data_IF_806491669434
#
_entry.id   IF_806491669434
#
_cell.length_a   1.000
_cell.length_b   1.000
_cell.length_c   1.000
_cell.angle_alpha   90.00
_cell.angle_beta   90.00
_cell.angle_gamma   90.00
#
_symmetry.space_group_name_H-M   'P 1'
#
loop_
_entity.id
_entity.type
_entity.pdbx_description
1 polymer ?
#
# COMPACT_ATOMS: atom_id res chain seq x y z
N UNK A 1 151.47 89.52 -25.51
CA UNK A 1 152.09 91.58 -25.27
C UNK A 1 153.45 91.11 -25.76
N UNK A 2 153.87 91.38 -27.12
CA UNK A 2 155.01 91.61 -27.83
C UNK A 2 155.30 92.35 -29.35
N UNK A 3 153.99 92.37 -30.08
CA UNK A 3 153.60 93.03 -30.27
C UNK A 3 153.72 95.09 -30.26
N UNK A 4 153.49 95.04 -29.01
CA UNK A 4 153.64 96.26 -28.01
C UNK A 4 155.11 96.68 -28.04
N UNK A 5 155.84 95.93 -28.12
CA UNK A 5 157.11 96.71 -27.98
C UNK A 5 158.22 97.13 -28.73
N UNK A 6 157.97 96.40 -30.14
CA UNK A 6 158.86 96.54 -31.18
C UNK A 6 158.52 97.52 -31.77
N UNK A 7 157.35 98.53 -32.06
CA UNK A 7 156.89 99.81 -32.13
C UNK A 7 157.24 100.71 -31.76
N UNK A 8 157.92 100.79 -30.27
CA UNK A 8 158.42 101.67 -29.96
C UNK A 8 160.09 101.91 -29.64
N UNK A 9 160.63 100.70 -30.58
CA UNK A 9 161.83 100.85 -31.18
C UNK A 9 162.51 100.46 -32.61
N UNK A 10 161.79 101.13 -33.08
CA UNK A 10 162.45 101.74 -34.55
C UNK A 10 162.43 102.99 -34.69
N UNK A 11 163.23 103.56 -34.37
CA UNK A 11 163.59 105.06 -34.04
C UNK A 11 164.19 104.78 -35.52
N UNK A 12 164.74 106.47 -35.76
CA UNK A 12 165.56 106.83 -37.08
C UNK A 12 165.68 107.05 -38.11
N UNK A 13 165.35 108.09 -38.50
CA UNK A 13 165.31 108.89 -39.78
C UNK A 13 164.09 108.40 -41.24
N UNK A 14 163.73 109.25 -41.64
CA UNK A 14 163.99 110.88 -42.51
C UNK A 14 162.89 111.80 -41.61
N UNK A 15 163.60 112.98 -41.58
CA UNK A 15 162.97 114.10 -41.53
C UNK A 15 162.58 114.80 -42.87
N UNK A 16 161.91 114.20 -43.36
CA UNK A 16 161.85 114.66 -44.88
C UNK A 16 160.78 115.76 -45.25
N UNK A 17 161.77 116.55 -44.57
CA UNK A 17 161.55 118.02 -44.63
C UNK A 17 160.71 118.47 -45.95
N UNK A 18 159.78 118.99 -46.62
CA UNK A 18 159.35 119.42 -47.82
C UNK A 18 160.12 120.12 -48.44
N UNK A 19 160.90 119.73 -49.38
CA UNK A 19 162.24 120.22 -49.49
C UNK A 19 162.01 121.44 -50.57
N UNK A 20 161.90 122.67 -49.96
CA UNK A 20 161.11 123.86 -50.92
C UNK A 20 162.42 124.48 -51.54
N UNK A 21 162.41 124.09 -52.54
CA UNK A 21 164.70 124.76 -52.68
C UNK A 21 164.54 126.48 -52.87
N UNK A 22 165.41 126.69 -52.45
CA UNK A 22 165.50 128.06 -51.86
C UNK A 22 165.36 128.96 -53.26
N UNK A 23 165.82 128.71 -54.61
CA UNK A 23 165.57 129.41 -55.64
C UNK A 23 164.41 129.11 -56.44
N UNK A 24 163.86 128.16 -56.45
CA UNK A 24 162.53 128.16 -57.04
C UNK A 24 161.52 128.51 -55.98
N UNK A 25 161.34 129.67 -55.70
CA UNK A 25 159.92 130.25 -54.59
C UNK A 25 158.25 130.18 -55.52
N UNK A 26 157.18 130.17 -54.33
CA UNK A 26 156.21 129.49 -54.50
C UNK A 26 155.42 130.15 -55.91
N UNK A 27 155.80 131.64 -56.30
CA UNK A 27 155.53 132.42 -57.49
C UNK A 27 156.57 132.52 -58.69
N UNK A 28 157.22 131.23 -58.69
CA UNK A 28 158.18 130.85 -60.02
C UNK A 28 157.13 130.06 -61.00
N UNK A 29 157.28 130.68 -62.03
CA UNK A 29 156.48 129.89 -63.39
C UNK A 29 157.19 127.87 -63.20
N UNK A 30 157.75 127.62 -62.49
CA UNK A 30 158.07 125.94 -62.56
C UNK A 30 157.58 125.45 -61.32
N UNK A 31 156.92 125.92 -60.08
CA UNK A 31 157.28 125.73 -58.73
C UNK A 31 156.28 124.62 -58.90
N UNK A 32 155.06 124.77 -59.35
CA UNK A 32 154.25 123.59 -59.11
C UNK A 32 154.85 121.63 -59.42
N UNK A 33 155.33 122.22 -60.89
CA UNK A 33 156.20 121.38 -62.01
C UNK A 33 156.69 120.45 -60.90
N UNK A 34 158.10 121.95 -60.46
CA UNK A 34 159.17 121.36 -59.79
C UNK A 34 158.95 120.13 -58.47
N UNK A 35 158.06 121.23 -57.73
CA UNK A 35 157.33 120.52 -56.49
C UNK A 35 156.26 119.38 -56.84
N UNK A 36 155.80 118.80 -57.54
CA UNK A 36 155.59 117.59 -57.65
C UNK A 36 156.21 116.79 -58.42
N UNK A 37 157.15 116.94 -59.47
CA UNK A 37 158.11 116.10 -59.76
C UNK A 37 159.18 115.60 -58.56
N UNK A 38 159.74 116.73 -57.86
CA UNK A 38 160.10 116.38 -56.63
C UNK A 38 159.17 115.65 -55.71
N UNK A 39 157.79 115.86 -55.40
CA UNK A 39 157.15 114.66 -54.70
C UNK A 39 157.41 113.47 -54.94
N UNK A 40 157.07 113.20 -56.50
CA UNK A 40 157.05 111.88 -57.06
C UNK A 40 158.75 111.43 -56.94
N UNK A 41 159.38 111.96 -56.47
CA UNK A 41 161.17 111.57 -56.49
C UNK A 41 161.90 111.71 -57.82
N UNK A 42 161.20 112.31 -59.10
CA UNK A 42 161.70 111.80 -60.13
C UNK A 42 162.63 112.95 -60.64
N UNK A 43 162.85 113.98 -59.93
CA UNK A 43 163.73 115.45 -59.86
C UNK A 43 164.14 115.63 -58.56
N UNK A 44 165.73 115.70 -58.48
CA UNK A 44 165.75 115.85 -56.35
C UNK A 44 166.96 117.29 -57.43
N UNK A 45 166.94 118.25 -56.24
CA UNK A 45 167.60 119.37 -56.10
C UNK A 45 168.54 118.80 -55.49
N UNK A 46 170.16 119.63 -55.75
CA UNK A 46 171.04 119.52 -54.74
C UNK A 46 171.32 119.67 -53.59
N UNK A 47 172.72 118.89 -52.96
CA UNK A 47 172.88 119.11 -51.29
C UNK A 47 172.74 120.44 -50.83
N UNK A 48 173.09 121.59 -51.50
CA UNK A 48 172.69 123.17 -50.53
C UNK A 48 171.33 123.50 -50.32
N UNK A 49 170.27 122.46 -51.13
CA UNK A 49 168.91 122.44 -51.23
C UNK A 49 168.30 123.95 -52.22
N UNK A 50 169.21 124.09 -53.08
CA UNK A 50 168.54 124.60 -54.34
C UNK A 50 168.53 123.76 -55.76
N UNK A 51 167.74 124.04 -56.31
CA UNK A 51 167.17 123.32 -57.55
C UNK A 51 167.59 123.25 -59.01
N UNK A 52 168.68 124.56 -58.83
CA UNK A 52 169.47 124.64 -60.24
C UNK A 52 168.68 124.91 -61.74
N UNK A 53 167.81 125.38 -61.41
CA UNK A 53 166.95 125.26 -62.73
C UNK A 53 167.11 125.80 -64.28
N UNK A 54 168.34 127.16 -63.85
CA UNK A 54 168.67 127.30 -64.67
C UNK A 54 170.40 126.72 -65.62
N UNK A 55 170.55 126.22 -64.90
CA UNK A 55 171.95 125.19 -64.79
C UNK A 55 171.65 124.11 -65.84
N UNK A 56 172.97 124.01 -66.90
CA UNK A 56 172.52 123.02 -67.61
C UNK A 56 172.49 121.99 -66.99
N UNK A 57 171.59 120.88 -67.39
CA UNK A 57 171.14 119.43 -66.83
C UNK A 57 172.31 118.63 -67.54
N UNK A 58 173.02 117.77 -66.78
CA UNK A 58 173.93 116.65 -67.71
C UNK A 58 172.84 115.06 -68.04
N UNK A 59 173.19 114.50 -69.43
CA UNK A 59 172.67 113.29 -69.68
C UNK A 59 172.68 112.39 -68.52
N UNK A 60 173.25 112.50 -67.38
CA UNK A 60 173.18 111.55 -65.99
C UNK A 60 171.85 111.65 -66.11
N UNK A 61 171.73 113.31 -65.25
CA UNK A 61 170.69 113.31 -64.68
C UNK A 61 169.69 113.43 -65.46
N UNK A 62 169.31 113.25 -66.78
CA UNK A 62 168.00 113.66 -68.06
C UNK A 62 167.40 111.94 -67.47
N UNK A 63 168.73 110.81 -67.60
CA UNK A 63 168.36 109.55 -67.95
C UNK A 63 167.96 109.27 -66.35
N UNK A 64 168.44 109.56 -65.42
CA UNK A 64 167.80 109.24 -64.12
C UNK A 64 166.82 109.82 -64.03
N UNK A 65 166.22 110.84 -64.22
CA UNK A 65 164.84 111.56 -64.53
C UNK A 65 163.50 110.99 -65.14
N UNK A 66 164.39 110.30 -66.20
CA UNK A 66 163.33 109.82 -67.06
C UNK A 66 163.07 108.20 -66.37
N UNK A 67 163.83 107.55 -66.25
CA UNK A 67 163.89 106.14 -65.52
C UNK A 67 163.25 106.16 -64.23
N UNK A 68 163.15 106.97 -63.55
CA UNK A 68 162.35 107.07 -61.96
C UNK A 68 161.22 107.32 -62.97
N UNK A 69 160.54 108.40 -63.42
CA UNK A 69 159.13 108.65 -64.07
C UNK A 69 158.16 107.61 -64.78
N UNK A 70 159.80 106.56 -65.72
CA UNK A 70 159.19 105.67 -66.38
C UNK A 70 158.32 104.53 -64.79
N UNK A 71 159.14 104.17 -64.25
CA UNK A 71 159.21 103.37 -63.42
C UNK A 71 157.69 103.81 -62.56
N UNK A 72 157.53 105.19 -62.26
CA UNK A 72 155.86 105.58 -61.88
C UNK A 72 154.81 105.17 -62.34
N UNK A 73 155.14 105.90 -63.51
CA UNK A 73 154.15 105.27 -64.69
C UNK A 73 153.75 104.37 -64.89
N UNK A 74 154.47 102.89 -64.98
CA UNK A 74 154.61 101.69 -65.05
C UNK A 74 154.06 100.80 -63.79
N UNK A 75 153.92 101.87 -62.73
CA UNK A 75 153.02 101.09 -61.77
C UNK A 75 151.81 101.35 -61.89
N UNK A 76 150.85 99.99 -61.82
CA UNK A 76 149.35 100.01 -61.99
C UNK A 76 148.82 100.38 -60.27
N UNK A 77 148.44 101.72 -60.10
CA UNK A 77 147.76 101.79 -58.60
C UNK A 77 146.34 101.60 -59.07
N UNK A 78 145.43 100.71 -59.27
CA UNK A 78 144.27 100.33 -58.04
C UNK A 78 143.46 98.76 -58.05
N UNK A 79 143.06 98.51 -57.01
CA UNK A 79 142.92 97.03 -56.63
C UNK A 79 141.83 96.28 -57.61
N UNK A 80 141.86 96.14 -59.08
CA UNK A 80 141.02 95.27 -59.87
C UNK A 80 140.76 94.09 -59.12
N UNK A 81 141.62 93.04 -58.58
CA UNK A 81 141.45 91.53 -57.95
C UNK A 81 140.50 91.92 -56.80
N UNK A 82 141.14 92.71 -56.40
CA UNK A 82 139.82 92.90 -54.62
C UNK A 82 138.58 93.14 -55.35
N UNK A 83 138.16 93.49 -55.94
CA UNK A 83 137.03 94.18 -56.81
C UNK A 83 136.33 93.06 -57.70
N UNK A 84 136.66 92.28 -58.27
CA UNK A 84 136.85 90.47 -58.92
C UNK A 84 135.63 89.37 -58.22
N UNK A 85 136.98 89.65 -56.72
CA UNK A 85 136.72 88.76 -55.99
C UNK A 85 135.14 88.91 -55.15
N UNK A 86 135.05 90.57 -55.06
CA UNK A 86 133.96 90.63 -54.34
C UNK A 86 132.81 90.65 -54.87
N UNK A 87 132.78 90.45 -56.16
CA UNK A 87 131.79 90.50 -57.17
C UNK A 87 131.70 88.97 -57.05
N UNK A 88 132.12 88.02 -57.48
CA UNK A 88 132.27 86.50 -57.19
C UNK A 88 131.57 86.35 -56.07
N UNK A 89 131.74 86.86 -54.78
CA UNK A 89 131.42 86.74 -53.38
C UNK A 89 129.86 86.79 -53.59
N UNK A 90 129.98 88.09 -54.01
CA UNK A 90 128.02 88.64 -54.55
C UNK A 90 127.32 87.45 -55.21
N UNK A 91 128.15 87.10 -56.49
CA UNK A 91 126.86 85.81 -57.07
C UNK A 91 126.70 84.82 -56.34
N UNK A 92 127.92 84.10 -55.52
CA UNK A 92 127.50 83.05 -54.40
C UNK A 92 126.71 83.41 -53.59
N UNK A 93 126.42 84.68 -53.45
CA UNK A 93 125.31 84.96 -52.42
C UNK A 93 124.05 85.34 -52.73
N UNK A 94 124.08 85.97 -54.30
CA UNK A 94 122.98 85.74 -54.96
C UNK A 94 122.16 84.50 -55.15
N UNK A 95 122.97 83.54 -55.66
CA UNK A 95 123.17 82.24 -56.22
C UNK A 95 121.95 81.66 -54.34
N UNK A 96 122.51 81.78 -53.88
CA UNK A 96 121.78 81.31 -52.41
C UNK A 96 120.72 82.01 -52.10
N UNK A 97 120.78 82.77 -52.35
CA UNK A 97 118.96 83.74 -52.18
C UNK A 97 118.28 83.42 -52.81
N UNK A 98 118.49 83.20 -54.25
CA UNK A 98 117.44 82.39 -55.47
C UNK A 98 117.31 81.56 -54.70
N UNK A 99 117.95 80.19 -54.33
CA UNK A 99 117.67 78.97 -53.74
C UNK A 99 116.85 79.51 -52.63
N UNK A 100 117.28 80.23 -51.82
CA UNK A 100 116.33 80.31 -50.39
C UNK A 100 114.79 80.70 -50.75
N UNK A 101 114.75 81.96 -51.89
CA UNK A 101 113.47 82.02 -52.42
C UNK A 101 112.76 81.10 -53.28
N UNK A 102 113.89 80.25 -54.01
CA UNK A 102 112.87 78.96 -54.25
C UNK A 102 112.03 78.15 -53.82
N UNK A 103 112.86 77.40 -52.15
CA UNK A 103 112.66 76.59 -51.31
C UNK A 103 111.72 77.03 -50.34
N UNK A 104 111.50 78.64 -50.27
CA UNK A 104 110.41 78.96 -49.84
C UNK A 104 109.25 79.18 -50.52
N UNK A 105 109.74 79.16 -52.11
CA UNK A 105 108.18 79.59 -52.80
C UNK A 105 107.75 77.92 -52.65
N UNK A 106 108.47 77.13 -52.88
CA UNK A 106 107.92 76.04 -52.75
C UNK A 106 107.02 75.12 -51.45
N UNK A 107 107.86 75.64 -50.31
CA UNK A 107 107.04 75.45 -49.19
C UNK A 107 105.27 76.14 -49.36
N UNK A 108 105.61 77.16 -49.40
CA UNK A 108 104.36 78.60 -49.16
C UNK A 108 103.32 77.20 -50.10
N UNK A 109 103.84 76.62 -51.61
CA UNK A 109 102.88 76.17 -52.63
C UNK A 109 102.50 74.63 -51.93
N UNK A 110 102.99 73.94 -50.62
CA UNK A 110 102.96 73.19 -49.98
C UNK A 110 101.76 73.54 -49.01
N UNK A 111 102.35 74.34 -48.49
CA UNK A 111 101.11 75.16 -47.45
C UNK A 111 99.74 75.56 -47.72
N UNK A 112 99.93 75.82 -49.22
CA UNK A 112 98.89 76.43 -49.50
C UNK A 112 98.06 74.86 -50.04
N UNK A 113 98.81 73.84 -50.98
CA UNK A 113 98.02 72.60 -51.04
C UNK A 113 97.50 71.59 -49.11
N UNK A 114 98.38 72.38 -48.29
CA UNK A 114 97.58 71.92 -46.91
C UNK A 114 96.52 72.52 -46.48
N UNK A 115 95.76 73.98 -46.88
CA UNK A 115 94.95 74.68 -46.51
C UNK A 115 94.20 74.75 -47.19
N UNK A 116 93.94 74.12 -48.70
CA UNK A 116 92.71 73.50 -49.24
C UNK A 116 92.70 71.90 -48.90
N UNK A 117 93.12 71.36 -48.62
CA UNK A 117 93.12 70.17 -48.07
C UNK A 117 91.91 69.82 -46.44
N UNK A 118 92.66 71.05 -45.77
CA UNK A 118 91.92 71.04 -44.62
C UNK A 118 90.67 71.77 -44.05
N UNK A 119 90.63 72.93 -45.74
CA UNK A 119 89.37 73.53 -45.87
C UNK A 119 88.20 72.96 -46.35
N UNK A 120 88.83 71.49 -47.02
CA UNK A 120 87.59 70.47 -47.73
C UNK A 120 87.52 69.12 -46.70
N UNK A 121 88.05 69.09 -45.47
CA UNK A 121 88.13 68.19 -44.12
C UNK A 121 86.88 69.05 -43.48
N UNK A 122 87.26 70.50 -43.36
CA UNK A 122 86.56 71.16 -42.25
C UNK A 122 85.03 71.55 -43.26
N UNK A 123 84.82 71.33 -44.38
CA UNK A 123 83.22 71.22 -45.50
C UNK A 123 82.98 69.45 -44.60
N UNK A 124 83.74 69.05 -45.05
CA UNK A 124 83.50 67.59 -44.65
C UNK A 124 82.86 67.15 -42.89
N UNK A 125 83.85 67.33 -42.76
CA UNK A 125 83.30 67.62 -41.16
C UNK A 125 81.72 68.31 -40.92
N UNK A 126 81.74 69.69 -41.30
CA UNK A 126 79.98 70.19 -41.18
C UNK A 126 78.74 69.49 -41.83
N UNK A 127 79.00 68.45 -42.91
CA UNK A 127 78.40 67.39 -43.93
C UNK A 127 77.94 66.64 -42.65
N UNK A 128 79.24 65.83 -42.30
CA UNK A 128 78.99 64.86 -41.24
C UNK A 128 78.26 65.37 -39.60
N UNK A 129 78.38 66.67 -38.98
CA UNK A 129 77.84 67.11 -38.47
C UNK A 129 76.40 67.47 -38.36
N UNK A 130 75.87 67.72 -40.10
CA UNK A 130 74.21 67.71 -39.75
C UNK A 130 73.79 66.53 -40.19
N UNK A 131 74.84 65.42 -40.37
CA UNK A 131 74.12 64.12 -40.34
C UNK A 131 73.73 63.93 -39.16
N UNK A 132 74.93 63.79 -38.52
CA UNK A 132 74.67 63.41 -36.81
C UNK A 132 73.60 64.23 -36.45
N UNK A 133 73.50 65.36 -36.64
CA UNK A 133 71.89 66.34 -36.00
C UNK A 133 70.69 65.61 -36.57
N UNK A 134 70.91 65.56 -37.61
CA UNK A 134 69.38 64.82 -38.13
C UNK A 134 69.36 63.50 -37.49
N UNK A 135 70.34 62.50 -37.43
CA UNK A 135 69.90 61.11 -37.05
C UNK A 135 69.81 61.50 -35.53
N UNK A 136 70.30 62.49 -34.86
CA UNK A 136 70.08 62.44 -33.64
C UNK A 136 68.28 62.82 -33.45
N UNK A 137 67.90 63.43 -34.22
CA UNK A 137 66.44 63.60 -34.27
C UNK A 137 65.61 62.78 -34.17
N UNK A 138 65.77 61.89 -35.07
CA UNK A 138 65.36 60.66 -35.83
C UNK A 138 65.57 59.64 -34.62
N UNK A 139 66.66 59.25 -34.17
CA UNK A 139 66.58 58.48 -32.82
C UNK A 139 65.23 58.77 -31.42
N UNK A 140 65.75 60.21 -31.42
CA UNK A 140 64.93 60.97 -30.35
C UNK A 140 63.38 60.77 -30.75
N UNK A 141 63.09 60.77 -32.08
CA UNK A 141 62.10 60.63 -32.51
C UNK A 141 61.24 59.36 -32.14
N UNK A 142 62.07 58.09 -32.30
CA UNK A 142 61.56 56.34 -31.88
C UNK A 142 61.71 56.66 -30.50
N UNK A 143 62.44 57.20 -29.91
CA UNK A 143 62.74 56.96 -28.51
C UNK A 143 61.76 57.44 -27.93
N UNK A 144 60.62 58.57 -28.55
CA UNK A 144 59.46 59.39 -28.04
C UNK A 144 58.45 58.18 -28.34
N UNK A 145 58.42 57.92 -29.66
CA UNK A 145 57.74 56.87 -30.33
C UNK A 145 56.93 55.27 -29.08
N UNK A 146 58.54 54.62 -29.10
CA UNK A 146 58.66 54.05 -27.87
C UNK A 146 58.12 53.74 -26.47
N UNK A 147 58.07 55.31 -26.43
CA UNK A 147 57.93 55.73 -24.60
C UNK A 147 56.30 55.72 -24.55
N UNK A 148 55.49 56.48 -25.79
CA UNK A 148 54.18 56.35 -25.83
C UNK A 148 53.37 55.32 -26.01
N UNK A 149 54.51 54.10 -26.93
CA UNK A 149 53.64 52.79 -26.71
C UNK A 149 53.93 51.50 -25.95
N UNK A 150 54.77 52.28 -25.01
CA UNK A 150 55.03 51.05 -23.58
C UNK A 150 53.93 51.88 -22.22
N UNK A 151 53.66 53.29 -22.52
CA UNK A 151 52.26 53.53 -21.50
C UNK A 151 51.05 53.10 -22.04
N UNK A 152 51.18 52.98 -23.58
CA UNK A 152 49.94 52.08 -23.73
C UNK A 152 49.98 50.71 -23.29
N UNK A 153 50.67 50.12 -23.92
CA UNK A 153 50.93 48.52 -23.07
C UNK A 153 50.59 48.24 -21.69
N UNK A 154 51.58 49.13 -20.65
CA UNK A 154 51.31 49.64 -19.52
C UNK A 154 49.73 49.74 -18.63
N UNK A 155 48.75 50.39 -19.74
CA UNK A 155 47.44 50.75 -19.30
C UNK A 155 46.68 49.74 -19.85
N UNK A 156 46.89 48.98 -20.73
CA UNK A 156 46.41 47.18 -21.35
C UNK A 156 46.94 46.52 -20.32
N UNK A 157 47.70 46.23 -20.10
CA UNK A 157 48.09 45.33 -18.39
C UNK A 157 47.77 46.09 -17.18
N UNK A 158 47.09 46.82 -16.84
CA UNK A 158 46.44 47.56 -15.79
C UNK A 158 44.96 46.77 -15.96
N UNK A 159 44.15 47.43 -17.24
CA UNK A 159 42.95 47.15 -17.19
C UNK A 159 42.80 45.20 -17.21
N UNK A 160 43.76 44.45 -17.80
CA UNK A 160 43.81 42.76 -18.03
C UNK A 160 44.23 42.34 -16.15
N UNK A 161 44.39 43.01 -15.43
CA UNK A 161 44.71 42.81 -14.10
C UNK A 161 43.32 43.26 -13.32
N UNK A 162 42.60 44.20 -13.63
CA UNK A 162 41.43 44.89 -13.60
C UNK A 162 40.24 43.79 -14.08
N UNK A 163 40.40 43.22 -14.75
CA UNK A 163 39.59 42.41 -15.77
C UNK A 163 39.50 40.68 -15.11
N UNK A 164 41.20 40.49 -15.07
CA UNK A 164 41.52 39.23 -13.45
C UNK A 164 40.85 39.40 -12.36
N UNK A 165 41.42 40.07 -12.00
CA UNK A 165 40.21 40.20 -9.98
C UNK A 165 38.98 40.33 -10.06
N UNK A 166 38.05 41.30 -11.07
CA UNK A 166 36.79 40.81 -11.50
C UNK A 166 36.54 39.40 -12.04
N UNK A 167 36.93 38.56 -12.38
CA UNK A 167 36.52 37.68 -12.63
C UNK A 167 36.97 36.32 -11.70
N UNK A 168 38.03 36.63 -10.76
CA UNK A 168 38.54 35.67 -8.99
C UNK A 168 37.28 36.16 -8.33
N UNK A 169 36.74 37.16 -8.39
CA UNK A 169 35.42 37.83 -7.26
C UNK A 169 34.52 36.80 -7.93
N UNK A 170 34.15 37.22 -9.16
CA UNK A 170 32.94 36.41 -9.56
C UNK A 170 32.94 34.70 -9.57
N UNK A 171 34.27 34.18 -9.32
CA UNK A 171 34.22 32.79 -9.02
C UNK A 171 34.77 32.36 -7.91
N UNK A 172 35.02 33.27 -7.07
CA UNK A 172 34.51 33.34 -5.08
C UNK A 172 33.19 33.14 -5.05
N UNK A 173 31.79 34.14 -5.90
CA UNK A 173 30.74 34.20 -5.29
C UNK A 173 30.13 32.70 -6.32
N UNK A 174 30.52 32.00 -6.93
CA UNK A 174 30.12 30.98 -7.40
C UNK A 174 30.35 29.50 -6.71
N UNK A 175 30.84 29.86 -6.13
CA UNK A 175 31.60 28.65 -4.92
C UNK A 175 30.85 28.86 -4.05
N UNK A 176 30.09 29.99 -3.53
CA UNK A 176 29.37 30.11 -2.15
C UNK A 176 27.96 29.74 -2.58
N UNK A 177 27.75 30.09 -3.94
CA UNK A 177 26.04 29.71 -4.14
C UNK A 177 26.57 27.83 -4.27
N UNK A 178 27.54 27.57 -4.83
CA UNK A 178 27.91 25.62 -4.70
C UNK A 178 27.49 25.27 -3.49
N UNK A 179 28.14 25.96 -2.28
CA UNK A 179 28.20 25.38 -0.59
C UNK A 179 26.46 25.25 -0.36
N UNK A 180 26.14 26.82 -0.37
CA UNK A 180 24.61 26.81 -0.44
C UNK A 180 23.63 25.80 -1.17
N UNK A 181 23.78 25.21 -2.20
CA UNK A 181 23.60 24.30 -2.95
C UNK A 181 23.67 22.97 -2.27
N UNK A 182 24.85 22.68 -1.83
CA UNK A 182 25.21 21.09 -1.48
C UNK A 182 24.83 21.22 -0.16
N UNK A 183 24.70 22.34 0.56
CA UNK A 183 23.64 22.22 1.82
C UNK A 183 22.11 21.99 1.38
N UNK A 184 22.10 22.28 0.48
CA UNK A 184 20.59 22.06 0.22
C UNK A 184 20.11 20.84 -0.16
N UNK A 185 21.19 19.74 -0.88
CA UNK A 185 21.10 18.41 -1.45
C UNK A 185 21.04 17.53 -0.28
N UNK A 186 22.00 17.89 0.63
CA UNK A 186 22.38 17.19 2.22
C UNK A 186 21.40 17.48 3.18
N UNK A 187 20.73 18.34 3.08
CA UNK A 187 19.32 18.75 3.64
C UNK A 187 17.97 18.13 3.02
N UNK A 188 18.07 17.78 2.02
CA UNK A 188 17.05 17.02 1.30
C UNK A 188 17.46 15.06 1.16
N UNK A 189 18.73 15.13 0.93
CA UNK A 189 19.21 13.43 1.17
C UNK A 189 18.75 13.03 2.74
N UNK A 190 19.63 13.55 3.51
CA UNK A 190 18.72 13.63 4.95
C UNK A 190 17.01 13.16 5.24
N UNK A 191 16.44 14.48 4.58
CA UNK A 191 14.98 14.05 4.68
C UNK A 191 14.19 12.53 3.58
N UNK A 192 14.86 12.60 2.57
CA UNK A 192 14.74 11.72 2.44
C UNK A 192 15.10 10.28 2.87
N UNK A 193 16.50 10.36 3.16
CA UNK A 193 16.48 8.80 4.55
C UNK A 193 15.45 8.43 5.54
N UNK A 194 14.74 10.18 6.00
CA UNK A 194 13.77 9.60 7.30
C UNK A 194 12.21 9.22 6.62
N UNK A 195 11.92 9.23 5.08
CA UNK A 195 11.04 9.72 4.49
C UNK A 195 11.26 7.86 4.29
N UNK A 196 12.25 7.08 3.65
CA UNK A 196 12.78 5.71 3.11
C UNK A 196 12.43 4.98 4.52
N UNK A 197 13.19 4.83 5.85
CA UNK A 197 12.58 4.76 7.36
C UNK A 197 11.04 4.89 7.88
N UNK A 198 10.93 5.57 7.32
CA UNK A 198 9.32 6.15 7.54
C UNK A 198 8.31 4.60 6.88
N UNK A 199 8.61 4.87 5.72
CA UNK A 199 8.10 4.12 4.61
C UNK A 199 7.80 2.36 5.15
N UNK A 200 9.23 2.08 5.31
CA UNK A 200 9.79 0.61 5.72
C UNK A 200 8.73 0.42 7.14
N UNK A 201 8.72 0.94 7.82
CA UNK A 201 7.57 0.98 9.30
C UNK A 201 6.48 1.00 8.49
N UNK A 202 5.78 1.73 8.14
CA UNK A 202 4.46 1.53 7.35
C UNK A 202 4.59 -0.08 6.74
N UNK A 203 5.45 -0.22 5.35
CA UNK A 203 5.41 -1.51 5.20
C UNK A 203 4.95 -2.88 6.08
N UNK A 204 5.98 -2.58 7.10
CA UNK A 204 6.12 -3.39 8.42
C UNK A 204 4.83 -3.93 9.12
N UNK A 205 3.98 -2.29 9.33
CA UNK A 205 2.72 -2.55 9.99
C UNK A 205 1.37 -2.61 9.31
N UNK A 206 1.64 -3.09 7.62
CA UNK A 206 1.04 -3.35 7.23
C UNK A 206 0.86 -4.97 6.77
N UNK A 207 2.24 -5.28 6.49
CA UNK A 207 2.28 -7.14 7.00
C UNK A 207 1.91 -7.79 8.28
N UNK A 208 2.06 -6.99 9.27
CA UNK A 208 1.27 -7.45 10.11
C UNK A 208 0.27 -7.26 10.73
N UNK A 209 -0.61 -5.94 10.38
CA UNK A 209 -1.96 -6.11 10.13
C UNK A 209 -2.77 -7.23 8.93
N UNK A 210 -2.01 -7.74 8.13
CA UNK A 210 -2.62 -8.74 6.94
C UNK A 210 -2.40 -9.47 7.49
N UNK A 211 -1.55 -10.15 8.39
CA UNK A 211 -1.27 -11.59 9.52
C UNK A 211 -2.15 -11.56 10.16
N UNK A 212 -2.91 -10.24 11.24
CA UNK A 212 -3.88 -10.77 12.04
C UNK A 212 -5.25 -10.48 11.40
N UNK A 213 -5.31 -10.16 10.57
CA UNK A 213 -6.60 -10.35 9.54
C UNK A 213 -6.66 -11.54 8.91
N UNK A 214 -5.57 -11.90 8.76
CA UNK A 214 -6.00 -13.60 7.99
C UNK A 214 -5.98 -14.49 9.12
N UNK A 215 -5.73 -14.31 10.74
CA UNK A 215 -5.43 -15.20 11.58
C UNK A 215 -7.10 -15.06 12.13
N UNK A 216 -7.61 -13.76 12.05
CA UNK A 216 -8.92 -13.48 12.63
C UNK A 216 -9.99 -13.79 11.73
N UNK A 217 -10.17 -14.11 10.91
CA UNK A 217 -10.86 -14.84 9.30
C UNK A 217 -10.45 -16.61 9.72
N UNK A 218 -9.49 -16.96 10.22
CA UNK A 218 -9.26 -18.22 9.98
C UNK A 218 -10.07 -18.72 11.24
N UNK A 219 -10.20 -18.02 12.51
CA UNK A 219 -10.53 -17.88 13.92
C UNK A 219 -12.25 -17.88 13.67
N UNK A 220 -12.33 -16.95 12.91
CA UNK A 220 -13.93 -16.41 13.24
C UNK A 220 -14.50 -17.85 12.23
N UNK A 221 -13.65 -18.50 10.86
CA UNK A 221 -14.29 -19.58 9.95
C UNK A 221 -14.33 -20.96 11.19
N UNK A 222 -13.33 -21.30 11.86
CA UNK A 222 -13.48 -22.37 12.86
C UNK A 222 -14.34 -22.27 14.04
N UNK A 223 -14.25 -21.52 14.51
CA UNK A 223 -16.19 -21.07 15.20
C UNK A 223 -17.10 -21.23 14.69
N UNK A 224 -17.52 -20.54 13.87
CA UNK A 224 -18.64 -20.64 12.59
C UNK A 224 -18.77 -22.19 12.32
N UNK A 225 -18.11 -22.35 11.58
CA UNK A 225 -17.88 -24.20 11.21
C UNK A 225 -18.29 -24.85 12.48
N UNK A 226 -17.40 -24.88 13.67
CA UNK A 226 -17.72 -25.51 14.74
C UNK A 226 -19.23 -25.86 15.38
N UNK A 227 -19.79 -24.13 15.78
CA UNK A 227 -20.34 -23.93 16.57
C UNK A 227 -21.92 -23.89 15.38
N UNK A 228 -21.99 -24.29 14.15
CA UNK A 228 -22.99 -24.35 13.57
C UNK A 228 -22.88 -26.32 13.28
N UNK A 229 -21.83 -26.57 13.09
CA UNK A 229 -21.78 -28.09 13.08
C UNK A 229 -22.76 -28.62 13.99
N UNK A 230 -22.45 -28.42 15.75
CA UNK A 230 -22.69 -28.83 16.98
C UNK A 230 -24.47 -28.25 16.90
N UNK A 231 -24.95 -27.35 16.18
CA UNK A 231 -26.26 -26.89 16.34
C UNK A 231 -27.06 -27.81 15.10
N UNK A 232 -26.34 -28.00 14.45
CA UNK A 232 -27.06 -29.09 13.52
C UNK A 232 -26.66 -30.66 13.71
N UNK A 233 -25.59 -30.86 14.54
CA UNK A 233 -25.63 -32.48 15.25
C UNK A 233 -26.63 -32.32 16.27
N UNK A 234 -27.15 -31.23 17.08
CA UNK A 234 -28.01 -31.14 18.03
C UNK A 234 -29.78 -31.37 17.61
N UNK A 235 -29.54 -30.48 16.34
CA UNK A 235 -30.61 -30.69 15.77
C UNK A 235 -31.41 -32.21 15.24
N UNK A 236 -30.00 -32.45 14.70
CA UNK A 236 -30.65 -34.15 14.09
C UNK A 236 -30.67 -35.11 15.24
N UNK A 237 -30.01 -34.93 16.39
CA UNK A 237 -30.30 -35.97 17.54
C UNK A 237 -31.74 -35.51 17.95
N UNK A 238 -32.03 -34.89 17.85
CA UNK A 238 -33.37 -34.29 18.80
C UNK A 238 -34.29 -34.56 17.40
N UNK A 239 -34.12 -34.22 16.24
CA UNK A 239 -35.55 -34.75 15.33
C UNK A 239 -35.35 -36.59 15.13
N UNK A 240 -34.64 -37.28 15.54
CA UNK A 240 -34.43 -38.94 15.57
C UNK A 240 -34.96 -39.17 16.91
N UNK A 241 -34.80 -38.37 17.77
CA UNK A 241 -35.26 -38.40 19.28
C UNK A 241 -36.94 -38.36 19.01
N UNK A 242 -37.57 -37.01 18.66
CA UNK A 242 -38.85 -37.21 18.45
C UNK A 242 -39.87 -37.93 17.49
N UNK A 243 -38.84 -38.40 16.17
CA UNK A 243 -39.40 -39.14 15.40
C UNK A 243 -39.85 -40.97 16.32
N UNK A 244 -38.38 -40.87 16.83
CA UNK A 244 -38.53 -42.52 17.23
C UNK A 244 -39.34 -42.84 18.37
N UNK A 245 -40.37 -41.65 18.96
CA UNK A 245 -41.09 -41.24 19.91
C UNK A 245 -42.47 -41.25 19.72
N UNK A 246 -42.78 -40.32 18.31
CA UNK A 246 -43.48 -40.51 17.17
C UNK A 246 -44.17 -41.85 16.60
N UNK A 247 -43.17 -43.02 16.64
CA UNK A 247 -43.00 -44.10 15.96
C UNK A 247 -43.85 -45.17 17.02
N UNK A 248 -43.14 -44.64 18.05
CA UNK A 248 -43.55 -45.74 19.58
C UNK A 248 -45.03 -45.68 19.74
N UNK A 249 -45.07 -43.76 19.49
CA UNK A 249 -46.66 -43.94 20.28
C UNK A 249 -47.67 -44.36 19.12
N UNK A 250 -47.49 -44.06 17.89
CA UNK A 250 -48.51 -44.64 16.93
C UNK A 250 -48.26 -46.74 17.05
N UNK A 251 -47.31 -47.04 17.55
CA UNK A 251 -47.18 -48.49 17.58
C UNK A 251 -48.31 -48.61 18.61
N UNK A 252 -47.98 -47.93 19.63
CA UNK A 252 -48.47 -48.21 20.81
C UNK A 252 -50.42 -47.85 20.94
N UNK A 253 -51.07 -46.62 20.25
CA UNK A 253 -52.43 -46.53 19.49
C UNK A 253 -52.75 -47.65 18.92
N UNK A 254 -51.57 -47.71 17.94
CA UNK A 254 -52.22 -48.67 16.91
C UNK A 254 -52.63 -50.14 17.45
N UNK A 255 -52.11 -50.55 18.57
CA UNK A 255 -52.44 -52.06 19.61
C UNK A 255 -53.63 -51.40 20.37
N UNK A 256 -53.60 -50.20 21.39
CA UNK A 256 -54.81 -49.90 21.71
C UNK A 256 -56.06 -50.08 20.62
N UNK A 257 -56.16 -49.46 19.58
CA UNK A 257 -57.11 -49.69 18.71
C UNK A 257 -57.51 -51.12 18.24
N UNK A 258 -56.55 -51.93 18.42
CA UNK A 258 -56.88 -53.35 18.23
C UNK A 258 -57.20 -53.56 19.24
N UNK A 259 -57.01 -53.75 20.65
CA UNK A 259 -57.48 -54.08 21.54
C UNK A 259 -59.13 -53.71 21.66
N UNK A 260 -59.25 -52.44 21.42
CA UNK A 260 -60.85 -52.13 21.25
C UNK A 260 -61.45 -52.60 20.71
N UNK A 261 -61.15 -52.60 19.37
CA UNK A 261 -61.78 -53.48 18.01
C UNK A 261 -62.06 -54.81 18.67
N UNK A 262 -61.21 -55.59 19.16
CA UNK A 262 -61.64 -56.89 19.85
C UNK A 262 -63.13 -56.85 21.15
N UNK A 263 -62.38 -56.13 22.06
CA UNK A 263 -63.88 -55.57 22.68
C UNK A 263 -64.90 -55.39 22.14
N UNK A 264 -64.76 -54.53 20.83
CA UNK A 264 -66.70 -54.00 20.53
C UNK A 264 -66.85 -55.28 19.63
N UNK A 265 -66.13 -56.25 19.16
CA UNK A 265 -66.98 -56.99 18.39
C UNK A 265 -67.01 -57.80 19.51
N UNK A 266 -66.37 -58.60 20.93
CA UNK A 266 -67.12 -59.16 21.69
C UNK A 266 -67.90 -58.22 22.35
N UNK A 267 -68.63 -57.23 22.79
CA UNK A 267 -69.94 -56.76 23.05
C UNK A 267 -70.68 -56.43 22.43
N UNK A 268 -70.70 -56.62 21.13
CA UNK A 268 -71.44 -57.13 19.69
C UNK A 268 -72.27 -58.47 19.94
N UNK A 269 -71.09 -59.36 20.02
CA UNK A 269 -71.61 -60.96 20.35
C UNK A 269 -72.90 -61.15 21.49
N UNK A 270 -72.28 -60.55 22.70
CA UNK A 270 -72.87 -60.58 23.78
C UNK A 270 -74.10 -59.78 24.01
N UNK A 271 -74.55 -58.55 23.10
CA UNK A 271 -75.67 -57.69 22.94
C UNK A 271 -76.52 -58.58 22.19
N UNK A 272 -76.10 -59.35 20.94
CA UNK A 272 -76.53 -60.40 20.03
C UNK A 272 -77.58 -61.58 20.78
N UNK A 273 -76.29 -61.70 21.57
CA UNK A 273 -76.75 -62.99 22.75
C UNK A 273 -78.02 -62.49 23.71
N UNK A 274 -77.63 -61.94 24.41
CA UNK A 274 -79.09 -60.70 25.18
C UNK A 274 -80.11 -61.01 24.29
N UNK A 275 -79.66 -60.12 22.85
CA UNK A 275 -81.51 -59.42 22.48
C UNK A 275 -82.10 -61.18 22.00
N UNK A 276 -81.64 -62.07 22.03
CA UNK A 276 -81.76 -63.95 21.99
C UNK A 276 -82.58 -64.32 23.13
N UNK A 277 -81.87 -64.01 24.25
CA UNK A 277 -82.59 -63.94 25.64
C UNK A 277 -83.61 -63.64 25.71
N UNK A 278 -84.04 -61.92 25.63
CA UNK A 278 -85.01 -61.10 25.62
C UNK A 278 -86.30 -61.83 24.92
N UNK A 279 -85.81 -62.18 23.79
CA UNK A 279 -86.76 -62.45 23.22
C UNK A 279 -87.43 -64.00 23.42
N UNK A 280 -86.72 -64.90 24.00
CA UNK A 280 -87.49 -66.03 24.63
C UNK A 280 -87.72 -66.20 26.00
N UNK A 281 -87.65 -64.84 26.58
CA UNK A 281 -88.00 -64.08 27.81
C UNK A 281 -89.19 -64.03 27.59
N UNK A 282 -89.66 -63.14 26.87
CA UNK A 282 -90.92 -62.43 26.06
C UNK A 282 -91.88 -63.79 25.25
N UNK A 283 -91.27 -64.37 24.77
CA UNK A 283 -92.13 -65.52 24.43
C UNK A 283 -92.80 -66.44 25.34
N UNK A 284 -91.73 -66.70 26.45
CA UNK A 284 -92.07 -67.03 27.98
C UNK A 284 -92.92 -66.48 28.57
N UNK A 285 -93.07 -65.16 28.86
CA UNK A 285 -93.62 -64.51 29.02
C UNK A 285 -95.31 -64.28 28.59
N UNK A 286 -95.20 -64.46 27.18
CA UNK A 286 -96.60 -64.84 26.62
C UNK A 286 -97.26 -65.70 26.78
N UNK A 287 -96.41 -66.78 26.69
CA UNK A 287 -97.10 -68.43 27.47
C UNK A 287 -97.87 -68.24 28.46
N UNK A 288 -97.10 -67.66 29.97
CA UNK A 288 -97.54 -67.77 30.76
C UNK A 288 -98.67 -66.58 31.15
N UNK A 289 -98.93 -65.65 30.63
CA UNK A 289 -100.05 -64.93 30.45
C UNK A 289 -101.52 -65.52 29.51
N UNK A 290 -100.89 -66.23 28.75
CA UNK A 290 -102.29 -67.64 28.09
C UNK A 290 -102.26 -68.37 29.27
N UNK A 291 -101.33 -69.15 29.80
CA UNK A 291 -101.78 -69.92 31.03
C UNK A 291 -102.07 -68.95 32.03
N UNK A 292 -102.24 -68.28 32.50
CA UNK A 292 -103.02 -67.41 33.71
C UNK A 292 -104.32 -66.94 32.91
N UNK A 293 -105.37 -66.77 32.21
CA UNK A 293 -105.89 -66.70 31.20
C UNK A 293 -106.93 -67.98 31.37
N UNK A 294 -106.00 -68.99 30.96
CA UNK A 294 -106.86 -70.04 31.00
C UNK A 294 -107.10 -70.82 32.81
N UNK A 295 -106.13 -70.20 33.68
CA UNK A 295 -106.38 -70.19 35.18
C UNK A 295 -107.51 -69.36 35.32
N UNK A 296 -107.89 -67.92 34.93
CA UNK A 296 -108.85 -67.12 35.05
C UNK A 296 -110.19 -67.73 34.94
N UNK A 297 -110.06 -67.82 33.32
CA UNK A 297 -111.46 -68.70 32.91
C UNK A 297 -112.15 -69.92 33.88
N UNK A 298 -110.68 -70.89 34.47
CA UNK A 298 -111.15 -72.03 34.95
C UNK A 298 -111.70 -71.35 36.69
N UNK A 299 -111.13 -70.60 36.48
CA UNK A 299 -111.90 -69.92 38.06
C UNK A 299 -113.14 -69.18 38.05
N UNK A 300 -113.18 -68.80 37.60
CA UNK A 300 -114.75 -68.36 36.79
C UNK A 300 -115.92 -69.25 36.64
N UNK A 301 -115.47 -70.76 36.24
CA UNK A 301 -115.99 -71.38 35.63
C UNK A 301 -116.31 -72.81 37.26
N UNK A 302 -115.65 -72.30 38.07
CA UNK A 302 -115.73 -72.90 39.53
C UNK A 302 -116.20 -72.12 40.49
N UNK A 303 -116.12 -70.78 40.46
CA UNK A 303 -117.16 -70.00 41.20
C UNK A 303 -118.64 -70.01 40.71
N UNK A 304 -118.74 -70.24 39.49
CA UNK A 304 -120.28 -70.63 38.97
C UNK A 304 -121.03 -71.50 39.28
N UNK A 305 -120.14 -72.80 39.70
CA UNK A 305 -120.07 -74.19 40.04
C UNK A 305 -120.25 -73.96 41.75
N UNK A 306 -119.63 -73.16 42.29
CA UNK A 306 -119.89 -73.12 43.80
C UNK A 306 -121.46 -72.28 44.15
N UNK A 307 -121.44 -71.16 43.04
CA UNK A 307 -122.76 -70.59 43.09
C UNK A 307 -124.13 -71.47 43.09
N UNK A 308 -123.41 -72.38 42.16
CA UNK A 308 -124.63 -73.77 42.36
C UNK A 308 -124.94 -74.24 43.11
N UNK A 309 -123.68 -74.72 43.44
CA UNK A 309 -123.96 -75.22 44.83
C UNK A 309 -124.72 -74.89 45.97
N UNK A 310 -124.00 -73.30 46.12
CA UNK A 310 -124.87 -72.99 47.32
C UNK A 310 -126.67 -72.89 46.69
N UNK A 311 -126.73 -72.61 45.90
CA UNK A 311 -128.20 -72.52 45.46
C UNK A 311 -129.19 -74.05 45.67
N UNK A 312 -128.24 -75.03 45.44
CA UNK A 312 -128.41 -76.54 45.43
C UNK A 312 -128.50 -76.56 47.14
N UNK A 313 -127.22 -76.05 48.31
CA UNK A 313 -127.52 -76.21 49.78
C UNK A 313 -129.02 -75.34 49.74
N UNK A 314 -129.55 -74.36 49.45
CA UNK A 314 -130.35 -73.36 49.70
C UNK A 314 -131.56 -74.21 49.57
N UNK A 315 -131.84 -75.33 47.83
CA UNK A 315 -132.87 -76.20 48.29
C UNK A 315 -133.08 -76.89 48.86
N UNK A 316 -131.76 -77.38 49.45
CA UNK A 316 -131.84 -78.49 50.66
C UNK A 316 -132.42 -77.73 52.19
N UNK A 317 -131.93 -76.75 52.50
CA UNK A 317 -132.65 -76.23 53.40
C UNK A 317 -134.04 -75.97 53.68
N UNK A 318 -134.35 -75.62 52.24
CA UNK A 318 -136.00 -75.92 52.04
C UNK A 318 -136.47 -76.74 52.05
N UNK A 319 -135.78 -77.91 51.64
CA UNK A 319 -136.72 -79.38 51.43
C UNK A 319 -136.62 -79.60 52.95
N UNK A 320 -135.26 -79.35 54.14
CA UNK A 320 -135.09 -79.91 55.15
C UNK A 320 -136.97 -78.88 56.05
N UNK A 321 -136.81 -77.87 55.91
CA UNK A 321 -138.08 -77.33 56.38
C UNK A 321 -139.67 -78.00 55.72
N UNK A 322 -139.47 -78.53 54.68
CA UNK A 322 -140.75 -79.29 54.14
C UNK A 322 -140.57 -80.35 54.55
N UNK A 323 -139.59 -81.04 54.99
CA UNK A 323 -139.84 -82.24 55.47
C UNK A 323 -140.08 -82.37 57.09
N UNK A 324 -139.45 -81.42 57.83
CA UNK A 324 -139.93 -80.96 59.39
C UNK A 324 -141.63 -80.81 59.21
N UNK A 325 -142.05 -80.04 58.31
CA UNK A 325 -143.50 -79.62 58.15
C UNK A 325 -144.20 -81.23 57.81
N UNK A 326 -143.70 -81.77 57.32
CA UNK A 326 -144.66 -83.62 57.24
C UNK A 326 -144.36 -84.06 58.43
N UNK A 327 -142.75 -84.65 59.30
CA UNK A 327 -142.74 -84.66 60.23
C UNK A 327 -143.87 -84.26 61.36
N UNK A 328 -144.22 -83.26 61.60
CA UNK A 328 -145.27 -82.69 62.34
C UNK A 328 -146.62 -83.03 61.73
N UNK A 329 -147.20 -83.52 60.31
CA UNK A 329 -148.25 -83.86 59.87
C UNK A 329 -148.52 -85.51 60.15
N UNK A 330 -147.32 -86.19 59.81
CA UNK A 330 -147.45 -87.27 60.78
C UNK A 330 -147.54 -87.98 62.16
N UNK A 331 -146.76 -86.83 62.99
CA UNK A 331 -147.22 -86.96 63.99
C UNK A 331 -148.65 -86.47 64.77
N UNK A 332 -149.48 -85.63 64.28
CA UNK A 332 -150.84 -85.33 63.75
C UNK A 332 -151.76 -86.17 63.42
N UNK A 333 -151.28 -87.14 62.28
CA UNK A 333 -152.15 -88.68 61.79
C UNK A 333 -152.19 -89.77 63.15
N UNK A 334 -150.63 -89.71 64.06
CA UNK A 334 -150.69 -90.54 64.61
C UNK A 334 -151.54 -90.69 65.95
N UNK A 335 -151.70 -89.51 66.08
CA UNK A 335 -152.57 -89.25 67.32
C UNK A 335 -154.24 -89.40 66.85
N UNK A 336 -154.57 -88.94 65.65
CA UNK A 336 -156.01 -89.41 65.45
C UNK A 336 -155.96 -91.03 65.14
N UNK A 337 -155.36 -91.96 64.94
CA UNK A 337 -155.21 -93.39 64.60
C UNK A 337 -155.24 -93.64 66.47
N UNK A 338 -154.53 -93.47 67.33
CA UNK A 338 -154.37 -93.84 68.41
C UNK A 338 -155.86 -93.09 69.25
N UNK A 339 -156.76 -92.18 68.66
CA UNK A 339 -157.94 -92.00 69.16
C UNK A 339 -158.75 -93.05 68.90
N UNK A 340 -159.18 -93.55 67.26
CA UNK A 340 -159.72 -94.33 66.01
C UNK A 340 -160.05 -95.64 67.06
N UNK A 341 -158.41 -96.18 67.43
CA UNK A 341 -158.28 -97.19 68.24
C UNK A 341 -159.12 -97.05 69.58
N UNK A 342 -159.39 -96.49 70.36
CA UNK A 342 -160.00 -96.50 71.80
C UNK A 342 -161.54 -96.67 71.24
N UNK A 343 -162.02 -95.47 70.41
CA UNK A 343 -163.45 -96.11 70.25
C UNK A 343 -163.66 -97.13 69.64
N UNK A 344 -163.22 -98.00 68.84
CA UNK A 344 -163.21 -99.33 68.51
C UNK A 344 -163.41 -100.16 69.20
N UNK A 345 -162.84 -100.21 70.61
CA UNK A 345 -162.87 -101.00 71.65
C UNK A 345 -164.16 -101.01 72.40
N UNK A 346 -164.89 -100.24 72.74
CA UNK A 346 -165.85 -99.32 73.56
C UNK A 346 -167.53 -99.97 72.62
N UNK A 347 -166.78 -100.11 71.24
CA UNK A 347 -168.55 -100.57 70.70
C UNK A 347 -168.36 -102.16 70.87
N UNK A 348 -167.21 -102.89 71.06
CA UNK A 348 -166.96 -104.48 71.15
C UNK A 348 -167.86 -104.33 72.25
N UNK A 349 -167.48 -104.15 73.13
CA UNK A 349 -167.81 -104.73 74.54
C UNK A 349 -169.69 -104.51 74.78
N UNK A 350 -170.69 -103.54 73.76
CA UNK A 350 -171.64 -103.26 73.99
C UNK A 350 -172.35 -104.50 73.19
N UNK A 351 -171.77 -104.72 71.93
CA UNK A 351 -172.44 -105.77 71.59
C UNK A 351 -172.91 -107.34 71.79
N UNK A 352 -171.86 -107.50 73.03
CA UNK A 352 -171.90 -108.86 73.90
C UNK A 352 -172.77 -109.03 75.23
N UNK A 353 -172.76 -108.10 75.51
CA UNK A 353 -174.14 -107.73 76.61
C UNK A 353 -175.94 -108.07 75.98
N UNK A 354 -175.80 -107.36 74.75
CA UNK A 354 -176.86 -107.69 73.74
C UNK A 354 -177.01 -109.18 73.83
N UNK A 355 -176.56 -109.95 73.17
CA UNK A 355 -176.55 -111.58 73.02
C UNK A 355 -176.84 -112.51 73.81
N UNK A 356 -176.51 -111.72 74.80
CA UNK A 356 -177.00 -112.92 76.00
C UNK A 356 -178.40 -112.64 76.95
N UNK A 357 -179.24 -112.58 76.84
CA UNK A 357 -180.37 -111.85 76.81
C UNK A 357 -181.74 -112.26 76.35
N UNK A 358 -182.15 -112.95 75.58
CA UNK A 358 -182.80 -113.68 74.49
C UNK A 358 -183.26 -115.10 73.95
N UNK A 359 -184.58 -115.47 74.44
CA UNK A 359 -184.96 -116.63 74.90
C UNK A 359 -184.83 -118.00 73.74
N UNK A 360 -184.65 -117.17 72.43
CA UNK A 360 -184.38 -118.13 70.98
C UNK A 360 -183.26 -118.72 71.05
N UNK A 361 -181.96 -118.60 71.97
CA UNK A 361 -180.83 -119.42 71.89
C UNK A 361 -180.84 -120.94 72.37
N UNK A 362 -182.03 -120.95 72.95
CA UNK A 362 -182.15 -122.41 73.50
C UNK A 362 -182.00 -123.74 72.08
N UNK A 363 -183.21 -123.14 71.16
CA UNK A 363 -183.01 -123.70 69.85
C UNK A 363 -182.11 -123.48 68.80
N UNK A 364 -181.29 -122.74 69.12
CA UNK A 364 -179.87 -122.69 68.55
C UNK A 364 -178.95 -123.91 68.46
N UNK A 365 -178.96 -123.98 69.73
CA UNK A 365 -178.47 -125.36 70.77
C UNK A 365 -178.89 -126.69 70.00
N UNK A 366 -180.24 -126.35 69.55
CA UNK A 366 -180.77 -127.69 69.39
C UNK A 366 -180.71 -128.15 67.69
N UNK A 367 -180.37 -127.24 67.07
CA UNK A 367 -180.12 -127.22 65.33
C UNK A 367 -178.80 -127.56 65.77
N UNK A 368 -177.85 -127.19 66.66
CA UNK A 368 -176.23 -127.90 66.69
C UNK A 368 -176.10 -128.89 66.86
N UNK A 369 -177.09 -129.52 67.93
CA UNK A 369 -177.44 -131.65 68.16
C UNK A 369 -177.76 -131.86 66.95
N UNK A 370 -178.13 -131.24 66.00
CA UNK A 370 -179.31 -131.70 64.80
C UNK A 370 -178.22 -131.84 63.65
N UNK A 371 -177.15 -130.70 63.64
CA UNK A 371 -176.75 -130.23 62.70
C UNK A 371 -175.38 -131.61 62.55
N UNK A 372 -174.96 -131.81 63.66
CA UNK A 372 -173.87 -132.71 63.58
C UNK A 372 -174.23 -134.22 63.56
N UNK A 373 -175.24 -134.39 63.78
CA UNK A 373 -176.24 -135.65 63.02
C UNK A 373 -176.00 -135.56 61.28
N UNK A 374 -176.27 -134.55 60.65
CA UNK A 374 -176.21 -134.06 59.16
C UNK A 374 -174.48 -134.45 58.69
N UNK A 375 -173.58 -133.88 59.31
CA UNK A 375 -171.92 -133.94 58.93
C UNK A 375 -171.67 -135.03 59.52
N UNK A 376 -172.12 -135.99 60.48
CA UNK A 376 -171.74 -137.79 60.31
C UNK A 376 -171.81 -138.40 59.48
N UNK A 377 -173.32 -138.05 58.44
CA UNK A 377 -173.72 -138.63 57.51
C UNK A 377 -173.33 -138.20 56.05
N UNK A 378 -172.44 -137.20 55.89
CA UNK A 378 -172.18 -137.15 54.40
C UNK A 378 -170.55 -136.44 54.57
N UNK A 379 -170.10 -137.16 55.44
CA UNK A 379 -168.50 -137.70 55.52
C UNK A 379 -168.70 -139.66 55.20
N UNK A 380 -170.12 -139.63 55.71
CA UNK A 380 -170.71 -141.54 55.30
C UNK A 380 -171.87 -140.71 54.31
N UNK A 381 -172.23 -141.20 53.18
CA UNK A 381 -171.47 -141.19 52.05
C UNK A 381 -172.36 -140.92 50.77
N UNK A 382 -171.90 -140.76 49.50
CA UNK A 382 -170.71 -140.58 49.33
C UNK A 382 -169.28 -141.68 49.52
N UNK A 383 -169.26 -143.17 49.35
CA UNK A 383 -169.92 -144.21 48.55
C UNK A 383 -169.77 -143.94 47.19
N UNK A 384 -168.83 -144.92 46.64
CA UNK A 384 -169.14 -146.12 45.66
C UNK A 384 -169.30 -145.93 44.47
N UNK A 385 -169.04 -145.56 43.67
CA UNK A 385 -169.27 -145.74 42.50
C UNK A 385 -168.11 -145.90 41.41
N UNK A 386 -167.61 -146.89 40.51
CA UNK A 386 -167.77 -148.56 40.75
C UNK A 386 -166.89 -149.72 40.44
N UNK A 387 -166.76 -150.89 41.26
CA UNK A 387 -165.09 -151.69 40.78
C UNK A 387 -164.68 -151.85 39.82
N UNK A 388 -163.85 -152.87 39.39
CA UNK A 388 -163.09 -152.45 38.22
C UNK A 388 -163.51 -153.70 37.46
N UNK A 389 -163.38 -153.20 35.97
CA UNK A 389 -163.03 -154.23 34.56
C UNK A 389 -162.95 -153.69 33.90
N UNK A 390 -161.40 -154.07 32.34
CA UNK A 390 -161.12 -155.33 32.67
C UNK A 390 -159.79 -155.21 31.82
N UNK A 391 -159.16 -156.10 32.00
CA UNK A 391 -157.46 -156.24 31.01
C UNK A 391 -158.04 -155.76 29.45
N UNK A 392 -157.08 -154.72 28.72
CA UNK A 392 -155.64 -154.38 29.43
C UNK A 392 -155.37 -153.37 30.30
N UNK A 393 -154.66 -152.80 31.54
CA UNK A 393 -153.92 -154.38 31.73
C UNK A 393 -154.38 -154.48 33.59
N UNK A 394 -155.08 -155.39 33.59
CA UNK A 394 -155.56 -155.18 34.86
C UNK A 394 -155.07 -156.86 35.37
N UNK A 395 -154.21 -156.68 36.25
CA UNK A 395 -153.42 -158.03 36.59
C UNK A 395 -152.31 -157.67 37.76
N UNK A 396 -152.66 -157.05 38.62
CA UNK A 396 -151.92 -157.10 39.99
C UNK A 396 -150.65 -156.92 40.55
N UNK A 397 -150.26 -157.59 41.71
CA UNK A 397 -149.12 -157.11 42.67
C UNK A 397 -149.19 -155.74 43.30
N UNK A 398 -148.43 -155.56 44.43
CA UNK A 398 -147.23 -155.74 45.47
C UNK A 398 -147.95 -155.82 46.59
N UNK A 399 -147.60 -156.54 47.85
CA UNK A 399 -146.19 -155.94 48.62
C UNK A 399 -145.97 -154.62 48.95
N UNK A 400 -144.81 -154.45 50.28
CA UNK A 400 -144.02 -153.39 50.25
C UNK A 400 -144.79 -152.10 50.64
N UNK A 401 -144.47 -152.01 52.14
CA UNK A 401 -143.77 -150.97 52.61
C UNK A 401 -143.88 -149.94 52.61
N UNK A 402 -144.46 -148.74 52.88
CA UNK A 402 -143.55 -148.26 54.66
C UNK A 402 -142.90 -146.86 54.27
N UNK A 403 -143.26 -146.09 55.02
CA UNK A 403 -143.37 -145.74 56.68
C UNK A 403 -143.92 -144.58 56.88
#
# INVERSE_FOLDING_TARGET
>A
MKKLLVFVLMLGAFVGISQQFKDVPVNHWAYEAVMEMSKLGVLTGMPDGTFQGNSYLTRYQAAVAFYRLYNILKQPSADVSGLINKVSTLEDLVSTALMKVQNLSDNFGGVTSDLETLKNDVANLKATLVDLKNLRVEVMSQVQSQSDELQSLDAKVNEALSKIAALESKLSGDFVNKDYVDSKIAQTVSKLSDLEGRLSAVETKTANLEALVRNSEASLKDYVEKTLKSYTDTLDQKLSELSASVEKNNTALSGEIGNLKVLVSKLQSDLETQQKTARALDARVSVLEGQITTVNSRVESLEKRVSQVESAVDKVNSLERSMGAVTARVTKVEEEVKNLNQSNAELSQKVDEVVSSKPWMEDVNSVSATLSKKISDVQTMALAGVAIGIVGVIIGFVMGSGK
#
